data_IF_427935948951
#
_entry.id   IF_427935948951
#
_cell.length_a   1.000
_cell.length_b   1.000
_cell.length_c   1.000
_cell.angle_alpha   90.00
_cell.angle_beta   90.00
_cell.angle_gamma   90.00
#
_symmetry.space_group_name_H-M   'P 1'
#
loop_
_entity.id
_entity.type
_entity.pdbx_description
1 polymer ?
#
# COMPACT_ATOMS: atom_id res chain seq x y z
N UNK A 1 -5.29 -25.78 5.97
CA UNK A 1 -4.92 -24.82 5.72
C UNK A 1 -5.38 -24.01 4.69
N UNK A 2 -6.78 -23.33 5.27
CA UNK A 2 -7.54 -22.94 3.84
C UNK A 2 -7.21 -21.94 3.41
N UNK A 3 -7.57 -21.94 2.05
CA UNK A 3 -7.80 -20.21 1.30
C UNK A 3 -7.77 -19.07 2.21
N UNK A 4 -8.44 -19.01 3.13
CA UNK A 4 -9.31 -18.64 4.28
C UNK A 4 -7.78 -17.60 4.22
N UNK A 5 -7.16 -18.29 5.21
CA UNK A 5 -5.69 -18.06 5.80
C UNK A 5 -5.00 -17.56 4.68
N UNK A 6 -4.77 -17.87 3.91
CA UNK A 6 -3.78 -16.95 2.57
C UNK A 6 -4.19 -15.37 2.29
N UNK A 7 -5.60 -15.89 1.88
CA UNK A 7 -5.99 -14.70 1.78
C UNK A 7 -5.68 -13.36 2.55
N UNK A 8 -5.83 -13.77 3.97
CA UNK A 8 -5.73 -13.10 5.32
C UNK A 8 -4.43 -12.20 5.27
N UNK A 9 -3.24 -13.11 4.76
CA UNK A 9 -1.70 -12.84 4.91
C UNK A 9 -1.93 -12.06 3.91
N UNK A 10 -1.90 -12.75 2.84
CA UNK A 10 -2.04 -11.74 1.39
C UNK A 10 -3.22 -9.92 1.53
N UNK A 11 -3.74 -10.23 2.42
CA UNK A 11 -4.56 -8.44 2.39
C UNK A 11 -3.44 -7.77 3.50
N UNK A 12 -3.00 -8.44 4.52
CA UNK A 12 -2.02 -8.02 5.33
C UNK A 12 -0.84 -7.57 4.68
N UNK A 13 -0.39 -7.97 3.54
CA UNK A 13 1.09 -7.67 3.06
C UNK A 13 0.44 -6.32 1.99
N UNK A 14 -0.44 -6.66 1.51
CA UNK A 14 -0.92 -5.60 0.77
C UNK A 14 -0.98 -4.02 1.54
N UNK A 15 -1.63 -4.67 2.90
CA UNK A 15 -1.82 -3.09 3.62
C UNK A 15 -0.54 -2.76 4.34
N UNK A 16 0.24 -3.38 4.19
CA UNK A 16 1.81 -2.86 5.07
C UNK A 16 2.22 -1.97 3.45
N UNK A 17 2.13 -2.71 2.16
CA UNK A 17 3.12 -1.93 1.09
C UNK A 17 2.65 -0.88 0.92
N UNK A 18 0.85 -0.57 0.84
CA UNK A 18 0.01 0.92 0.79
C UNK A 18 0.89 1.43 1.76
N UNK A 19 0.83 1.42 3.29
CA UNK A 19 1.30 1.92 4.36
C UNK A 19 2.89 2.62 4.17
N UNK A 20 3.87 1.46 3.55
CA UNK A 20 5.33 1.94 3.55
C UNK A 20 5.46 2.98 1.68
N UNK A 21 4.42 3.04 1.08
CA UNK A 21 4.81 3.74 -0.17
C UNK A 21 3.69 4.90 -0.17
N UNK A 22 2.92 5.23 1.08
CA UNK A 22 2.36 5.97 1.54
C UNK A 22 3.25 7.08 2.12
N UNK A 23 4.06 6.55 3.41
CA UNK A 23 5.29 7.33 3.99
C UNK A 23 6.28 8.14 3.18
N UNK A 24 6.44 7.00 2.13
CA UNK A 24 8.01 7.25 0.93
C UNK A 24 7.44 8.73 -0.05
N UNK A 25 6.41 8.19 -0.03
CA UNK A 25 5.50 9.48 -1.11
C UNK A 25 5.11 10.89 -0.45
N UNK A 26 4.65 10.53 0.81
CA UNK A 26 4.73 12.08 1.49
C UNK A 26 6.06 12.42 2.00
N UNK A 27 6.78 11.60 2.52
CA UNK A 27 8.06 12.25 2.88
C UNK A 27 8.94 12.82 1.71
N UNK A 28 9.13 12.53 0.18
CA UNK A 28 9.19 13.34 -0.83
C UNK A 28 8.58 14.24 -1.61
N UNK A 29 7.15 13.78 -1.63
CA UNK A 29 6.42 15.13 -2.30
C UNK A 29 5.67 15.90 -1.43
N UNK A 30 5.26 15.62 0.08
CA UNK A 30 4.77 16.26 0.35
C UNK A 30 3.25 15.83 0.94
N UNK A 31 2.20 16.24 1.73
CA UNK A 31 1.00 15.90 1.86
C UNK A 31 0.17 16.36 0.52
N UNK A 32 0.24 17.34 0.16
CA UNK A 32 -0.64 17.91 -1.11
C UNK A 32 -0.42 17.28 -2.65
N UNK A 33 0.36 16.83 -2.83
CA UNK A 33 1.46 15.90 -3.81
C UNK A 33 0.60 14.60 -4.34
N UNK A 34 0.36 13.86 -2.87
CA UNK A 34 -0.13 12.80 -3.02
C UNK A 34 -0.96 12.07 -3.07
N UNK A 35 -1.61 11.76 -3.44
CA UNK A 35 -3.24 11.23 -3.87
C UNK A 35 -3.37 9.75 -3.72
N UNK A 36 -4.13 9.00 -3.48
CA UNK A 36 -4.45 7.89 -3.11
C UNK A 36 -4.33 6.78 -4.68
N UNK A 37 -4.80 7.72 -5.70
CA UNK A 37 -4.17 6.83 -6.78
C UNK A 37 -2.58 6.64 -7.35
N UNK A 38 -1.90 7.75 -6.54
CA UNK A 38 -0.24 7.55 -6.63
C UNK A 38 0.34 6.76 -5.90
N UNK A 39 -0.30 6.49 -4.49
CA UNK A 39 0.10 5.05 -3.68
C UNK A 39 -0.57 3.78 -4.34
N UNK A 40 -1.62 4.00 -4.78
CA UNK A 40 -2.25 2.82 -5.76
C UNK A 40 -0.41 2.41 -7.01
N UNK A 41 -0.73 3.28 -7.72
CA UNK A 41 0.32 3.20 -9.35
C UNK A 41 1.60 2.54 -8.18
N UNK A 42 2.12 2.95 -6.97
CA UNK A 42 3.58 3.07 -6.66
C UNK A 42 3.36 1.40 -6.13
N UNK A 43 2.83 0.70 -5.63
CA UNK A 43 2.37 -0.59 -4.71
C UNK A 43 2.18 -1.69 -6.08
N UNK A 44 2.31 -1.12 -7.67
CA UNK A 44 1.70 -2.03 -8.79
C UNK A 44 0.33 -3.03 -8.45
N UNK A 45 -0.35 -2.19 -7.67
CA UNK A 45 -1.93 -2.34 -7.71
C UNK A 45 -3.07 -1.93 -7.90
#
# INVERSE_FOLDING_TARGET
MGTKERRERERGEVRTKIRDAARELFAAQGYEAVTMRKIAAAIEY
#
